data_IF_210268177441
#
_entry.id   IF_210268177441
#
_cell.length_a   1.000
_cell.length_b   1.000
_cell.length_c   1.000
_cell.angle_alpha   90.00
_cell.angle_beta   90.00
_cell.angle_gamma   90.00
#
_symmetry.space_group_name_H-M   'P 1'
#
loop_
_entity.id
_entity.type
_entity.pdbx_description
1 polymer ?
#
# COMPACT_ATOMS: atom_id res chain seq x y z
N UNK A 1 0.37 1.72 -26.24
CA UNK A 1 0.94 2.03 -25.07
C UNK A 1 1.05 3.60 -25.15
N UNK A 2 0.71 4.42 -24.23
CA UNK A 2 0.51 5.96 -23.75
C UNK A 2 1.90 5.80 -23.12
N UNK A 3 2.80 5.99 -23.36
CA UNK A 3 4.65 5.85 -22.79
C UNK A 3 4.34 6.73 -21.44
N UNK A 4 3.74 6.21 -20.09
CA UNK A 4 4.06 7.14 -18.94
C UNK A 4 5.27 8.00 -19.14
N UNK A 5 5.08 9.22 -18.97
CA UNK A 5 6.00 10.06 -18.52
C UNK A 5 6.79 9.53 -17.15
N UNK A 6 8.08 8.98 -17.09
CA UNK A 6 8.38 8.13 -16.00
C UNK A 6 8.91 9.46 -15.69
N UNK A 7 9.26 9.59 -13.99
CA UNK A 7 10.16 10.27 -13.13
C UNK A 7 11.23 10.65 -13.56
N UNK A 8 11.53 12.07 -13.85
CA UNK A 8 13.34 12.65 -13.78
C UNK A 8 14.32 13.35 -12.56
N UNK A 9 13.18 13.39 -11.72
CA UNK A 9 13.81 13.75 -10.32
C UNK A 9 13.13 13.27 -9.05
N UNK A 10 14.31 13.39 -8.23
CA UNK A 10 13.70 12.38 -6.50
C UNK A 10 11.90 13.44 -6.40
N UNK A 11 11.78 14.51 -6.31
CA UNK A 11 10.78 14.73 -6.13
C UNK A 11 9.51 14.56 -7.19
N UNK A 12 9.26 14.08 -8.52
CA UNK A 12 8.63 13.39 -9.38
C UNK A 12 8.79 11.98 -8.91
N UNK A 13 9.59 11.80 -8.71
CA UNK A 13 9.87 9.91 -7.82
C UNK A 13 8.96 9.77 -6.60
N UNK A 14 9.18 11.09 -6.07
CA UNK A 14 8.77 10.63 -4.46
C UNK A 14 7.03 10.49 -4.73
N UNK A 15 6.29 11.35 -5.60
CA UNK A 15 4.94 11.39 -5.61
C UNK A 15 4.66 10.04 -6.39
N UNK A 16 5.01 8.82 -6.58
CA UNK A 16 4.58 7.97 -6.52
C UNK A 16 5.39 6.84 -5.55
N UNK A 17 5.58 7.36 -4.45
CA UNK A 17 6.35 6.58 -3.54
C UNK A 17 4.93 6.73 -2.38
N UNK A 18 5.14 5.61 -1.79
CA UNK A 18 5.06 5.50 -0.21
C UNK A 18 5.64 5.07 0.46
N UNK A 19 6.66 5.68 1.27
CA UNK A 19 7.50 5.55 2.50
C UNK A 19 6.70 4.53 3.79
N UNK A 20 7.24 4.13 4.54
CA UNK A 20 7.17 3.09 5.46
C UNK A 20 8.15 2.92 6.58
N UNK A 21 7.44 2.96 8.01
CA UNK A 21 8.20 2.84 9.30
C UNK A 21 6.96 1.77 9.66
N UNK A 22 7.07 0.61 9.71
CA UNK A 22 6.03 -0.32 9.95
C UNK A 22 7.06 -1.75 10.64
N UNK A 23 7.61 -1.46 11.25
CA UNK A 23 8.45 -2.35 12.14
C UNK A 23 8.18 -2.69 13.47
N UNK A 24 7.96 -3.95 13.92
CA UNK A 24 7.71 -3.95 15.13
C UNK A 24 8.35 -3.76 16.38
N UNK A 25 9.93 -3.04 16.68
CA UNK A 25 10.51 -2.61 17.04
C UNK A 25 11.21 -1.05 17.31
N UNK A 26 10.06 -0.50 16.63
CA UNK A 26 10.48 1.37 16.63
C UNK A 26 9.54 1.75 17.86
N UNK A 27 10.22 2.70 18.04
CA UNK A 27 9.77 3.91 19.30
C UNK A 27 9.10 5.07 18.66
N UNK A 28 8.43 5.36 19.22
CA UNK A 28 7.51 6.95 18.49
C UNK A 28 8.64 7.88 18.74
N UNK A 29 9.54 7.76 19.02
CA UNK A 29 10.21 9.27 18.76
C UNK A 29 11.24 8.62 17.30
N UNK A 30 11.60 7.78 17.13
CA UNK A 30 12.45 7.18 15.68
C UNK A 30 11.57 7.07 14.71
N UNK A 31 9.78 7.32 14.95
CA UNK A 31 8.32 7.10 13.75
C UNK A 31 8.61 8.34 13.54
N UNK A 32 8.82 9.30 14.71
CA UNK A 32 8.63 11.02 14.47
C UNK A 32 9.38 11.36 13.53
N UNK A 33 10.91 10.73 13.75
CA UNK A 33 11.96 11.38 13.21
C UNK A 33 12.18 10.78 11.78
N UNK A 34 12.06 9.88 11.40
CA UNK A 34 11.38 9.10 10.57
C UNK A 34 10.48 10.18 9.41
N UNK A 35 9.27 10.65 10.02
CA UNK A 35 8.29 11.03 9.20
C UNK A 35 8.69 12.58 8.83
N UNK A 36 9.39 13.17 9.63
CA UNK A 36 9.40 14.51 9.98
C UNK A 36 11.04 14.41 8.93
N UNK A 37 12.14 13.02 8.47
CA UNK A 37 12.84 13.72 7.65
C UNK A 37 12.19 13.49 6.05
N UNK A 38 10.87 12.49 5.95
CA UNK A 38 10.55 11.89 4.73
C UNK A 38 9.76 13.10 4.37
N UNK A 39 8.82 14.22 5.09
CA UNK A 39 8.02 15.38 4.72
C UNK A 39 8.99 16.08 3.98
N UNK A 40 10.23 16.36 3.72
CA UNK A 40 10.98 16.65 2.98
C UNK A 40 10.86 16.49 1.50
N UNK A 41 10.24 16.03 1.22
CA UNK A 41 10.04 15.44 0.11
C UNK A 41 8.38 15.18 -0.11
N UNK A 42 7.62 14.93 -1.68
CA UNK A 42 6.58 15.17 -1.84
C UNK A 42 6.17 13.56 -1.71
N UNK A 43 6.38 12.92 -0.87
CA UNK A 43 5.55 11.18 -0.96
C UNK A 43 4.44 11.05 -1.41
N UNK A 44 3.94 10.62 -1.88
CA UNK A 44 2.17 10.02 -2.18
C UNK A 44 1.65 10.15 -0.75
N UNK A 45 2.26 9.01 0.23
CA UNK A 45 2.22 8.95 1.62
C UNK A 45 3.01 8.43 1.98
N UNK A 46 2.67 8.20 3.63
CA UNK A 46 3.86 7.39 4.87
C UNK A 46 2.83 6.51 5.45
N UNK A 47 3.14 5.32 5.78
CA UNK A 47 2.74 4.09 6.10
C UNK A 47 3.07 3.99 7.50
N UNK A 48 2.30 3.75 8.52
CA UNK A 48 2.82 3.76 9.78
C UNK A 48 1.91 2.41 10.57
N UNK A 49 2.01 1.68 11.47
CA UNK A 49 1.08 0.84 12.64
C UNK A 49 0.54 1.57 13.47
N UNK A 50 -0.97 1.08 13.77
CA UNK A 50 -2.30 2.00 13.73
C UNK A 50 -1.41 2.57 14.94
N UNK A 51 -0.55 1.71 15.89
CA UNK A 51 -0.06 2.51 17.61
C UNK A 51 0.57 3.78 17.05
N UNK A 52 0.78 4.44 16.06
CA UNK A 52 1.42 6.01 15.29
C UNK A 52 0.59 6.57 14.93
N UNK A 53 -0.91 6.11 14.46
CA UNK A 53 -1.44 7.06 13.39
C UNK A 53 -1.64 8.40 13.79
N UNK A 54 -2.10 8.44 15.48
CA UNK A 54 -2.25 10.06 15.65
C UNK A 54 -1.17 10.85 15.94
N UNK A 55 -0.01 9.46 16.26
CA UNK A 55 1.25 10.47 16.09
C UNK A 55 1.74 11.30 14.42
N UNK A 56 1.52 10.44 13.61
CA UNK A 56 1.78 10.82 12.04
C UNK A 56 1.12 11.99 11.56
N UNK A 57 -0.62 11.56 11.74
CA UNK A 57 -1.61 12.70 11.90
C UNK A 57 -1.33 14.11 12.13
N UNK A 58 -0.84 14.17 13.59
CA UNK A 58 -0.23 15.22 14.13
C UNK A 58 0.91 15.82 13.34
N UNK A 59 1.43 15.08 12.73
CA UNK A 59 3.38 15.79 12.73
C UNK A 59 3.13 15.92 11.24
N UNK A 60 2.05 15.20 10.36
CA UNK A 60 2.10 15.83 9.13
C UNK A 60 1.35 16.22 8.37
N UNK A 61 0.24 17.36 9.59
CA UNK A 61 -0.76 18.11 9.64
C UNK A 61 -0.03 19.33 8.70
N UNK A 62 -0.57 19.51 7.29
CA UNK A 62 -0.65 20.76 6.64
C UNK A 62 0.72 20.22 5.68
N UNK A 63 0.93 19.54 5.68
CA UNK A 63 2.54 19.15 4.71
C UNK A 63 1.55 18.54 2.87
N UNK A 64 0.16 18.13 3.17
CA UNK A 64 -0.21 17.80 1.79
C UNK A 64 0.38 16.25 1.55
N UNK A 65 0.53 15.26 2.22
CA UNK A 65 1.44 13.73 2.34
C UNK A 65 0.24 13.17 3.43
N UNK A 66 -0.54 12.23 2.58
CA UNK A 66 -1.58 11.18 2.94
C UNK A 66 -0.77 10.42 4.41
N UNK A 67 -1.34 10.27 5.24
CA UNK A 67 -1.17 9.46 6.19
C UNK A 67 -1.67 7.72 6.04
N UNK A 68 -1.33 6.89 5.86
CA UNK A 68 -1.51 5.07 5.84
C UNK A 68 -1.53 4.69 6.73
N UNK A 69 -2.81 4.03 7.60
CA UNK A 69 -3.03 2.67 8.58
C UNK A 69 -2.97 1.30 8.09
N UNK A 70 -1.94 0.80 8.84
CA UNK A 70 -2.18 -0.74 8.57
C UNK A 70 -3.47 -1.57 9.26
N UNK A 71 -4.07 -2.25 8.40
CA UNK A 71 -5.05 -3.28 9.02
C UNK A 71 -4.70 -5.25 8.70
N UNK A 72 -5.14 -5.34 9.63
CA UNK A 72 -4.92 -6.60 10.04
C UNK A 72 -3.52 -7.30 9.62
N UNK A 73 -2.39 -6.39 10.01
CA UNK A 73 -1.44 -6.55 9.16
C UNK A 73 -0.83 -7.60 9.61
N UNK A 74 0.95 -7.74 9.09
CA UNK A 74 1.02 -8.48 7.69
C UNK A 74 -0.02 -9.51 7.54
N UNK A 75 -0.23 -10.24 8.12
CA UNK A 75 -0.92 -11.45 7.85
C UNK A 75 -2.52 -11.84 6.83
N UNK A 76 -3.58 -10.47 7.39
CA UNK A 76 -4.76 -10.77 6.66
C UNK A 76 -5.83 -11.49 7.19
N UNK A 77 -5.23 -12.48 8.21
CA UNK A 77 -6.54 -13.71 8.33
C UNK A 77 -7.35 -13.17 10.22
N UNK A 78 -7.75 -11.81 10.03
CA UNK A 78 -8.81 -12.08 11.55
C UNK A 78 -9.51 -11.73 10.81
N UNK A 79 -11.05 -11.91 11.67
CA UNK A 79 -12.37 -12.01 10.79
C UNK A 79 -12.48 -11.21 10.66
N UNK A 80 -13.68 -10.56 9.76
CA UNK A 80 -14.16 -9.16 9.23
C UNK A 80 -14.42 -8.15 10.14
N UNK A 81 -15.21 -9.12 11.33
CA UNK A 81 -15.85 -7.97 12.27
C UNK A 81 -14.29 -7.57 12.98
N UNK A 82 -13.16 -7.83 12.77
CA UNK A 82 -12.36 -7.44 13.99
C UNK A 82 -11.03 -6.12 13.11
N UNK A 83 -11.11 -6.94 11.33
CA UNK A 83 -11.14 -6.02 10.49
C UNK A 83 -11.65 -4.34 10.98
N UNK A 84 -13.24 -4.42 10.72
CA UNK A 84 -13.93 -3.45 10.43
C UNK A 84 -13.38 -2.37 11.79
N UNK A 85 -13.50 -3.19 12.68
CA UNK A 85 -13.45 -2.14 13.88
C UNK A 85 -11.76 -1.69 14.05
N UNK A 86 -10.44 -2.58 13.67
CA UNK A 86 -9.36 -1.99 13.54
C UNK A 86 -9.64 -0.43 12.14
N UNK A 87 -9.97 -1.11 11.09
CA UNK A 87 -10.25 -0.21 9.93
C UNK A 87 -11.05 1.33 10.52
N UNK A 88 -12.07 0.91 11.24
CA UNK A 88 -12.88 2.01 12.31
C UNK A 88 -12.12 3.01 13.20
N UNK A 89 -11.20 2.20 13.62
CA UNK A 89 -10.81 3.16 14.78
C UNK A 89 -9.08 3.87 13.93
N UNK A 90 -8.36 3.24 12.80
CA UNK A 90 -7.65 4.19 11.98
C UNK A 90 -8.19 5.25 11.27
N UNK A 91 -9.28 5.13 10.85
CA UNK A 91 -10.42 6.27 10.30
C UNK A 91 -10.65 7.53 11.18
N UNK A 92 -10.99 7.33 12.45
CA UNK A 92 -11.23 8.05 13.44
C UNK A 92 -10.26 8.50 13.86
N UNK A 93 -8.86 8.14 14.07
CA UNK A 93 -7.11 8.62 14.36
C UNK A 93 -7.23 9.42 13.62
N UNK A 94 -8.36 9.63 12.34
CA UNK A 94 -7.23 10.47 11.34
C UNK A 94 -6.79 10.49 10.08
N UNK A 95 -6.54 9.07 9.64
CA UNK A 95 -5.77 8.07 8.54
C UNK A 95 -6.31 8.48 7.26
N UNK A 96 -5.69 8.78 6.49
CA UNK A 96 -5.85 8.88 4.99
C UNK A 96 -6.65 7.83 4.11
N UNK A 97 -5.37 6.94 4.25
CA UNK A 97 -5.88 5.50 3.47
C UNK A 97 -5.31 4.50 4.22
N UNK A 98 -6.10 3.25 4.39
CA UNK A 98 -5.70 2.19 4.84
C UNK A 98 -5.61 0.80 3.76
N UNK A 99 -4.26 0.44 4.49
CA UNK A 99 -3.63 -1.23 3.68
C UNK A 99 -4.53 -2.09 4.51
N UNK A 100 -4.77 -2.89 4.04
CA UNK A 100 -5.73 -4.10 4.60
C UNK A 100 -5.54 -5.35 4.47
N UNK A 101 -4.74 -6.45 5.18
CA UNK A 101 -4.79 -7.77 4.27
C UNK A 101 -5.29 -8.69 4.24
N UNK A 102 -5.80 -9.19 3.08
CA UNK A 102 -6.40 -9.73 2.70
C UNK A 102 -6.32 -11.01 3.23
N UNK A 103 -7.11 -12.28 3.43
CA UNK A 103 -7.28 -13.41 4.28
C UNK A 103 -7.17 -14.63 2.83
N UNK A 104 -5.68 -14.91 2.77
CA UNK A 104 -5.63 -15.36 1.83
C UNK A 104 -5.56 -16.99 1.95
N UNK A 105 -5.92 -17.41 3.34
CA UNK A 105 -6.35 -18.86 3.42
C UNK A 105 -7.95 -18.92 2.90
N UNK A 106 -8.28 -17.84 3.38
CA UNK A 106 -10.12 -17.85 2.35
C UNK A 106 -10.23 -18.05 1.23
N UNK A 107 -8.94 -16.90 0.79
CA UNK A 107 -9.21 -16.71 -1.15
C UNK A 107 -8.74 -18.62 -1.58
N UNK A 108 -7.88 -19.36 -1.09
CA UNK A 108 -7.91 -20.70 -1.40
C UNK A 108 -8.64 -21.32 -0.90
N UNK A 109 -9.44 -21.25 0.10
CA UNK A 109 -10.54 -22.23 -0.03
C UNK A 109 -11.77 -22.02 -0.69
N UNK A 110 -11.61 -20.88 -1.77
CA UNK A 110 -12.53 -20.40 -2.05
C UNK A 110 -13.81 -19.87 -1.85
N UNK A 111 -13.58 -19.27 -0.50
CA UNK A 111 -14.27 -18.21 0.37
C UNK A 111 -14.63 -16.45 -0.37
N UNK A 112 -15.10 -16.56 -1.70
CA UNK A 112 -15.11 -15.25 -2.46
C UNK A 112 -16.19 -14.55 -2.23
N UNK A 113 -16.94 -15.09 -1.70
CA UNK A 113 -18.38 -14.30 -1.14
C UNK A 113 -17.80 -13.65 0.29
N UNK A 114 -17.13 -14.38 0.86
CA UNK A 114 -16.78 -13.75 2.21
C UNK A 114 -15.81 -12.51 2.24
N UNK A 115 -15.02 -13.01 1.44
CA UNK A 115 -13.56 -11.63 1.08
C UNK A 115 -14.16 -10.70 0.38
N UNK A 116 -15.60 -10.78 -0.51
CA UNK A 116 -16.04 -9.62 -1.40
C UNK A 116 -17.21 -8.63 -0.69
N UNK A 117 -17.55 -9.53 0.07
CA UNK A 117 -18.44 -8.76 1.55
C UNK A 117 -17.42 -8.16 1.97
N UNK A 118 -16.58 -8.48 2.65
CA UNK A 118 -15.80 -7.62 3.19
C UNK A 118 -15.35 -6.65 2.96
N UNK A 119 -14.51 -6.85 1.96
CA UNK A 119 -14.21 -5.38 0.74
C UNK A 119 -14.97 -4.54 0.94
N UNK A 120 -15.80 -4.76 0.45
CA UNK A 120 -17.43 -3.88 0.28
C UNK A 120 -17.75 -2.88 1.53
N UNK A 121 -17.60 -4.14 2.45
CA UNK A 121 -17.72 -3.48 4.04
C UNK A 121 -16.89 -2.07 4.65
N UNK A 122 -15.76 -2.71 3.96
CA UNK A 122 -14.70 -1.98 4.15
C UNK A 122 -14.36 -0.34 3.65
N UNK A 123 -14.76 -0.46 2.14
CA UNK A 123 -14.86 0.47 1.14
C UNK A 123 -16.39 1.69 1.42
N UNK A 124 -16.84 0.96 2.35
CA UNK A 124 -18.47 1.85 2.87
C UNK A 124 -17.63 2.52 3.59
N UNK A 125 -17.08 1.94 4.65
CA UNK A 125 -16.53 2.21 6.46
C UNK A 125 -15.55 3.39 5.84
N UNK A 126 -14.62 3.14 4.70
CA UNK A 126 -13.96 4.36 4.91
C UNK A 126 -14.23 6.05 3.96
N UNK A 127 -15.74 5.77 3.52
CA UNK A 127 -16.48 6.79 3.29
C UNK A 127 -15.73 8.16 2.69
N UNK A 128 -15.13 7.03 1.38
CA UNK A 128 -14.10 7.97 0.04
C UNK A 128 -13.10 7.95 0.42
N UNK A 129 -12.30 7.85 1.65
CA UNK A 129 -10.83 7.52 1.59
C UNK A 129 -9.95 6.16 1.29
N UNK A 130 -9.19 6.21 1.04
CA UNK A 130 -8.51 4.86 -0.08
C UNK A 130 -8.36 3.19 0.70
N UNK A 131 -8.70 2.98 -0.05
CA UNK A 131 -8.97 1.30 0.58
C UNK A 131 -7.58 0.95 -0.07
N UNK A 132 -6.30 0.09 0.32
CA UNK A 132 -5.53 -0.82 -0.45
C UNK A 132 -5.56 -2.14 -0.25
N UNK A 133 -6.36 -3.45 -1.00
CA UNK A 133 -6.07 -4.96 -0.55
C UNK A 133 -5.26 -5.12 -0.45
N UNK A 134 -4.10 -5.62 0.36
CA UNK A 134 -2.64 -6.49 0.61
C UNK A 134 -2.89 -7.70 -0.23
N UNK A 135 -2.56 -8.65 -1.49
CA UNK A 135 -2.72 -9.86 -1.61
C UNK A 135 -1.66 -10.80 -1.26
N UNK A 136 -0.68 -10.01 -1.37
CA UNK A 136 0.53 -11.64 -1.15
C UNK A 136 0.91 -12.11 -2.39
N UNK A 137 1.10 -11.34 -3.53
CA UNK A 137 1.39 -12.42 -4.80
C UNK A 137 2.69 -13.02 -4.63
N UNK A 138 3.03 -12.50 -3.94
CA UNK A 138 4.62 -13.77 -3.89
C UNK A 138 4.24 -15.17 -3.52
N UNK A 139 3.21 -15.59 -2.51
CA UNK A 139 2.79 -16.54 -2.01
C UNK A 139 1.73 -17.34 -3.32
N UNK A 140 1.34 -16.61 -4.08
CA UNK A 140 -0.27 -17.08 -5.07
C UNK A 140 0.43 -17.24 -6.15
N UNK A 141 -0.31 -17.97 -6.92
CA UNK A 141 -0.50 -18.73 -8.32
C UNK A 141 -1.33 -17.21 -9.44
N UNK A 142 -0.51 -17.15 -10.88
CA UNK A 142 -1.12 -16.17 -11.22
C UNK A 142 -2.96 -16.06 -11.79
N UNK A 143 -3.66 -17.38 -11.61
CA UNK A 143 -5.05 -17.51 -11.33
C UNK A 143 -5.43 -17.20 -10.06
N UNK A 144 -5.03 -16.90 -9.16
CA UNK A 144 -4.75 -16.48 -7.67
C UNK A 144 -4.93 -15.24 -7.36
N UNK A 145 -4.05 -14.74 -8.55
CA UNK A 145 -3.57 -13.55 -8.29
C UNK A 145 -4.83 -12.43 -8.82
N UNK A 146 -5.22 -12.78 -9.77
CA UNK A 146 -6.05 -12.45 -10.72
C UNK A 146 -7.44 -12.57 -10.13
N UNK A 147 -7.91 -13.82 -9.83
CA UNK A 147 -8.91 -13.52 -8.19
C UNK A 147 -8.97 -12.40 -7.45
N UNK A 148 -7.81 -12.64 -6.76
CA UNK A 148 -7.90 -11.39 -5.67
C UNK A 148 -8.07 -9.91 -5.95
N UNK A 149 -7.68 -9.53 -7.25
CA UNK A 149 -7.86 -8.47 -7.92
C UNK A 149 -8.78 -8.14 -8.36
N UNK A 150 -9.72 -9.49 -8.96
CA UNK A 150 -11.59 -8.94 -9.05
C UNK A 150 -11.84 -9.35 -7.94
N UNK A 151 -11.81 -9.55 -7.00
CA UNK A 151 -12.70 -9.45 -5.68
C UNK A 151 -12.29 -8.45 -4.89
N UNK A 152 -10.80 -7.52 -4.98
CA UNK A 152 -10.81 -6.26 -4.59
C UNK A 152 -11.76 -5.18 -4.95
N UNK A 153 -11.33 -5.30 -6.68
CA UNK A 153 -12.65 -4.18 -7.63
C UNK A 153 -13.80 -4.37 -7.30
N UNK A 154 -14.07 -5.42 -7.38
CA UNK A 154 -15.50 -5.70 -7.27
C UNK A 154 -15.89 -5.57 -6.02
N UNK A 155 -15.69 -5.17 -4.50
CA UNK A 155 -15.87 -4.91 -3.54
C UNK A 155 -15.30 -3.12 -3.27
N UNK A 156 -14.76 -2.90 -4.33
CA UNK A 156 -14.96 -1.61 -3.67
C UNK A 156 -13.34 -0.82 -3.66
N UNK A 157 -12.84 -1.71 -3.36
CA UNK A 157 -11.08 -1.20 -3.03
C UNK A 157 -10.48 -0.40 -4.09
N UNK A 158 -10.01 1.09 -4.25
CA UNK A 158 -9.47 1.46 -4.92
C UNK A 158 -7.93 0.70 -5.37
N UNK A 159 -7.01 0.21 -4.39
CA UNK A 159 -5.98 -0.37 -4.75
C UNK A 159 -5.74 -1.74 -4.57
N UNK A 160 -5.22 -2.52 -5.78
CA UNK A 160 -4.71 -3.66 -4.82
C UNK A 160 -3.25 -3.59 -4.49
N UNK A 161 -2.76 -3.90 -3.48
CA UNK A 161 -1.02 -3.71 -3.04
C UNK A 161 -0.31 -5.17 -3.28
N UNK A 162 0.72 -5.73 -3.80
CA UNK A 162 1.06 -6.59 -4.19
C UNK A 162 1.11 -7.32 -3.08
N UNK A 163 2.02 -7.08 -2.06
CA UNK A 163 2.49 -7.66 -0.95
C UNK A 163 2.68 -6.61 0.59
N UNK A 164 2.69 -7.83 1.72
CA UNK A 164 3.05 -6.87 2.94
C UNK A 164 4.16 -6.37 2.87
N UNK A 165 5.37 -6.95 2.08
CA UNK A 165 6.44 -6.83 2.89
C UNK A 165 7.23 -7.36 3.59
N UNK A 166 7.93 -7.39 4.61
CA UNK A 166 8.80 -8.01 5.46
C UNK A 166 9.10 -9.54 4.59
N UNK A 167 9.62 -9.26 4.03
CA UNK A 167 10.92 -9.85 3.04
C UNK A 167 10.20 -10.59 1.68
N UNK A 168 9.10 -10.05 1.73
CA UNK A 168 7.79 -10.72 0.49
C UNK A 168 8.78 -9.67 -1.07
N UNK A 169 8.94 -10.15 -1.92
CA UNK A 169 9.28 -8.81 -3.71
C UNK A 169 8.44 -9.28 -4.42
N UNK A 170 8.25 -8.68 -4.71
CA UNK A 170 6.97 -8.15 -6.03
C UNK A 170 8.04 -8.58 -7.34
N UNK A 171 7.61 -9.30 -8.45
CA UNK A 171 8.12 -9.42 -9.39
C UNK A 171 7.28 -8.85 -10.68
N UNK A 172 8.04 -8.17 -11.76
CA UNK A 172 7.84 -7.28 -12.98
C UNK A 172 6.43 -8.19 -13.27
N UNK A 173 6.65 -8.88 -13.44
CA UNK A 173 5.39 -10.12 -14.58
C UNK A 173 4.50 -9.95 -13.62
N UNK A 174 4.55 -9.82 -12.09
CA UNK A 174 2.95 -9.94 -11.05
C UNK A 174 2.23 -8.57 -11.59
N UNK A 175 2.99 -7.16 -11.67
CA UNK A 175 2.25 -6.03 -11.85
C UNK A 175 1.75 -5.96 -13.63
N UNK A 176 2.72 -6.62 -14.39
CA UNK A 176 2.16 -6.52 -15.94
C UNK A 176 1.12 -7.53 -16.23
N UNK A 177 0.90 -8.62 -15.53
CA UNK A 177 -0.59 -10.19 -15.29
C UNK A 177 -1.37 -8.68 -14.77
N UNK A 178 -1.44 -8.18 -13.90
CA UNK A 178 -2.48 -7.86 -12.80
C UNK A 178 -2.84 -6.36 -14.07
N UNK A 179 -2.05 -5.62 -14.55
CA UNK A 179 -2.34 -4.60 -15.36
C UNK A 179 -2.93 -4.91 -17.39
N UNK A 180 -2.78 -6.28 -17.57
CA UNK A 180 -3.27 -7.16 -19.15
C UNK A 180 -4.96 -7.29 -18.54
N UNK A 181 -4.97 -7.18 -17.29
CA UNK A 181 -6.69 -7.61 -17.21
C UNK A 181 -7.48 -6.52 -16.19
N UNK A 182 -6.42 -5.29 -15.80
CA UNK A 182 -7.39 -4.62 -14.81
C UNK A 182 -6.84 -3.15 -15.28
N UNK A 183 -7.36 -2.40 -15.51
CA UNK A 183 -7.18 -0.99 -16.05
C UNK A 183 -7.27 0.40 -14.91
N UNK A 184 -6.17 0.90 -15.05
CA UNK A 184 -6.08 1.51 -13.46
C UNK A 184 -7.10 2.35 -13.02
N UNK A 185 -7.84 3.10 -14.22
CA UNK A 185 -9.27 3.64 -14.08
C UNK A 185 -10.34 2.69 -13.15
N UNK A 186 -10.22 1.67 -13.59
CA UNK A 186 -10.76 0.46 -12.19
C UNK A 186 -10.13 0.10 -11.34
N UNK A 187 -8.57 -0.52 -11.15
CA UNK A 187 -8.06 -0.43 -9.88
C UNK A 187 -6.43 -0.33 -9.93
N UNK A 188 -6.16 0.00 -9.65
CA UNK A 188 -4.90 1.10 -9.09
C UNK A 188 -4.00 0.00 -8.38
N UNK A 189 -3.19 -0.37 -9.06
CA UNK A 189 -1.51 -1.27 -8.45
C UNK A 189 -0.64 -0.65 -7.58
N UNK A 190 -0.45 -0.90 -6.09
CA UNK A 190 0.93 -0.40 -5.58
C UNK A 190 1.40 -2.06 -5.32
N UNK A 191 3.00 -1.49 -5.82
CA UNK A 191 4.15 -2.20 -5.48
C UNK A 191 4.36 -2.60 -4.38
N UNK A 192 4.42 -3.50 -3.27
CA UNK A 192 5.48 -3.18 -2.19
C UNK A 192 6.46 -4.97 -2.32
N UNK A 193 7.38 -4.43 -2.04
CA UNK A 193 8.72 -5.83 -2.02
C UNK A 193 8.88 -5.15 -3.44
N UNK A 194 10.61 -5.41 -3.43
CA UNK A 194 11.31 -5.37 -4.62
C UNK A 194 12.30 -4.24 -4.89
N UNK A 195 11.31 -2.94 -4.76
CA UNK A 195 11.88 -1.84 -5.14
C UNK A 195 13.07 -1.17 -3.98
N UNK A 196 14.38 -1.54 -4.43
CA UNK A 196 15.15 -0.53 -3.57
C UNK A 196 16.48 0.20 -4.28
N UNK A 197 16.08 0.68 -5.44
CA UNK A 197 16.95 1.41 -6.46
C UNK A 197 15.77 2.16 -6.83
N UNK A 198 16.53 3.58 -7.36
CA UNK A 198 15.51 4.31 -8.85
C UNK A 198 15.34 3.37 -9.98
N UNK A 199 16.04 2.40 -10.25
CA UNK A 199 16.03 2.20 -11.62
C UNK A 199 14.87 0.68 -11.78
N UNK A 200 14.27 0.08 -9.79
CA UNK A 200 13.47 -0.37 -9.86
C UNK A 200 12.60 -0.16 -9.72
N UNK A 201 12.10 1.30 -9.11
CA UNK A 201 11.28 1.58 -9.09
C UNK A 201 10.15 2.51 -10.42
N UNK A 202 11.35 3.00 -11.20
CA UNK A 202 10.87 3.02 -12.61
C UNK A 202 10.57 2.03 -13.32
N UNK A 203 11.17 0.74 -12.95
CA UNK A 203 10.67 -0.84 -13.43
C UNK A 203 9.47 -1.20 -13.24
N UNK A 204 8.98 -0.53 -12.38
CA UNK A 204 7.67 -1.12 -11.78
C UNK A 204 6.69 -0.25 -12.43
N UNK A 205 6.55 1.48 -12.02
CA UNK A 205 6.06 2.17 -13.24
C UNK A 205 5.53 1.99 -14.25
N UNK A 206 6.90 1.58 -15.13
CA UNK A 206 6.53 1.41 -16.51
C UNK A 206 6.20 0.04 -16.86
N UNK A 207 6.10 -0.79 -15.90
CA UNK A 207 5.34 -2.12 -16.02
C UNK A 207 4.14 -1.98 -15.53
N UNK A 208 3.41 -0.89 -15.43
CA UNK A 208 2.49 -0.07 -15.07
C UNK A 208 1.86 -0.37 -13.47
N UNK A 209 2.96 -0.26 -12.64
CA UNK A 209 2.79 -0.07 -11.22
C UNK A 209 1.86 1.47 -10.97
N UNK A 210 1.09 1.26 -10.62
CA UNK A 210 0.62 3.34 -10.09
C UNK A 210 0.87 4.04 -9.05
N UNK A 211 1.59 2.91 -7.84
CA UNK A 211 2.55 3.36 -6.12
C UNK A 211 3.39 2.73 -6.01
N UNK A 212 4.23 2.97 -6.05
CA UNK A 212 5.21 1.57 -5.19
C UNK A 212 5.71 1.87 -4.05
N UNK A 213 6.18 1.20 -3.22
CA UNK A 213 5.61 1.10 -1.42
C UNK A 213 7.44 0.95 -1.32
N UNK A 214 7.88 1.62 -0.49
CA UNK A 214 10.03 1.37 0.08
C UNK A 214 9.56 2.00 1.50
N UNK A 215 10.33 1.26 2.63
CA UNK A 215 11.23 1.32 3.55
C UNK A 215 12.47 2.38 3.24
N UNK A 216 12.98 2.34 1.97
CA UNK A 216 14.29 2.41 2.14
C UNK A 216 14.06 3.91 1.47
N UNK A 217 13.37 4.93 1.64
CA UNK A 217 12.84 5.83 0.81
C UNK A 217 14.26 6.41 0.14
N UNK A 218 15.28 6.90 0.81
CA UNK A 218 16.30 7.85 0.28
C UNK A 218 17.37 7.08 -0.97
N UNK A 219 17.07 5.56 -0.40
CA UNK A 219 17.96 5.08 -1.70
C UNK A 219 17.41 4.18 -2.76
N UNK A 220 15.96 4.53 -3.15
CA UNK A 220 15.21 5.13 -3.96
C UNK A 220 15.12 5.99 -4.52
N UNK A 221 15.06 6.81 -4.11
CA UNK A 221 15.43 8.45 -4.62
C UNK A 221 17.11 8.80 -4.76
N UNK A 222 17.90 7.75 -4.71
CA UNK A 222 19.08 8.37 -5.30
C UNK A 222 19.61 9.28 -4.13
N UNK A 223 19.21 9.59 -3.22
CA UNK A 223 19.69 11.00 -2.60
C UNK A 223 20.01 10.44 -0.91
N UNK A 224 21.05 11.47 -0.79
CA UNK A 224 21.70 11.29 0.97
C UNK A 224 20.64 11.40 1.87
N UNK A 225 20.69 10.94 3.03
CA UNK A 225 19.85 10.82 4.57
C UNK A 225 20.07 12.62 4.81
N UNK A 226 18.86 12.86 4.52
CA UNK A 226 18.91 14.47 5.07
C UNK A 226 19.27 14.46 6.94
N UNK A 227 20.07 15.70 7.08
CA UNK A 227 20.60 15.61 8.24
C UNK A 227 19.38 15.66 9.52
#
# INVERSE_FOLDING_TARGET
>A
MLTKNLPRTPEELARYLDTSIIKPDVTAQEVKEFIIKASRYPFAAIAVDLAFTDLAVKVLAGTGIDVVTTVAYPLGGLTTAVKLKHAEMALEMGTDEIDVGMNIGALRSGEYAAIEEEVSALAKLARGKIVKMVIRCDGLTDEEILQACKLARDGGANFVKTNPGFGSNTRLEDVQLIRKHFKSEELKVMVAGGARTWQQALDFLAAGADRVATSSPYHVLGVMLPE
#
